data_IF_915132244980
#
_entry.id   IF_915132244980
#
_cell.length_a   1.000
_cell.length_b   1.000
_cell.length_c   1.000
_cell.angle_alpha   90.00
_cell.angle_beta   90.00
_cell.angle_gamma   90.00
#
_symmetry.space_group_name_H-M   'P 1'
#
loop_
_entity.id
_entity.type
_entity.pdbx_description
1 polymer ?
#
# COMPACT_ATOMS: atom_id res chain seq x y z
N UNK A 1 -7.12 -17.75 26.23
CA UNK A 1 -7.83 -16.97 25.07
C UNK A 1 -8.87 -17.88 24.95
N UNK A 2 -9.86 -17.79 26.08
CA UNK A 2 -11.00 -18.41 26.20
C UNK A 2 -12.09 -17.22 25.79
N UNK A 3 -12.75 -18.27 24.86
CA UNK A 3 -14.11 -17.19 24.48
C UNK A 3 -13.21 -16.24 23.32
N UNK A 4 -11.99 -16.03 22.65
CA UNK A 4 -12.24 -15.41 21.17
C UNK A 4 -11.97 -15.93 20.19
N UNK A 5 -12.79 -15.95 19.26
CA UNK A 5 -13.03 -16.48 17.92
C UNK A 5 -11.50 -16.28 17.26
N UNK A 6 -11.07 -17.82 16.83
CA UNK A 6 -9.26 -17.53 16.04
C UNK A 6 -9.57 -16.40 14.84
N UNK A 7 -10.97 -16.37 14.19
CA UNK A 7 -11.10 -15.68 12.94
C UNK A 7 -10.47 -14.12 13.78
N UNK A 8 -11.01 -13.62 14.64
CA UNK A 8 -10.11 -11.97 15.44
C UNK A 8 -8.84 -12.41 15.28
N UNK A 9 -7.76 -13.43 15.61
CA UNK A 9 -6.54 -13.22 15.90
C UNK A 9 -6.31 -12.61 14.62
N UNK A 10 -6.50 -12.79 13.74
CA UNK A 10 -5.22 -12.38 12.41
C UNK A 10 -5.81 -10.79 11.87
N UNK A 11 -6.59 -10.17 12.83
CA UNK A 11 -6.64 -8.63 11.98
C UNK A 11 -5.48 -7.93 12.61
N UNK A 12 -4.84 -7.39 11.46
CA UNK A 12 -4.13 -6.07 11.99
C UNK A 12 -4.93 -4.36 12.32
N UNK A 13 -6.15 -4.96 12.79
CA UNK A 13 -7.47 -3.59 12.78
C UNK A 13 -7.99 -4.07 13.84
N UNK A 14 -7.38 -4.82 14.88
CA UNK A 14 -7.96 -5.71 16.46
C UNK A 14 -6.43 -5.74 17.11
N UNK A 15 -6.85 -5.49 18.38
CA UNK A 15 -5.61 -5.82 19.39
C UNK A 15 -6.28 -7.43 20.14
N UNK A 16 -5.73 -8.19 19.40
CA UNK A 16 -6.31 -9.89 20.11
C UNK A 16 -5.56 -9.93 21.51
N UNK A 17 -5.22 -8.69 22.24
CA UNK A 17 -4.56 -8.91 23.88
C UNK A 17 -5.13 -7.53 24.39
N UNK A 18 -5.28 -7.67 26.18
CA UNK A 18 -5.57 -6.77 26.73
C UNK A 18 -3.62 -6.06 26.75
N UNK A 19 -3.73 -4.37 26.13
CA UNK A 19 -2.92 -3.94 26.40
C UNK A 19 -3.31 -2.92 27.64
N UNK A 20 -1.73 -2.89 28.41
CA UNK A 20 -1.67 -2.75 29.86
C UNK A 20 -1.92 -0.97 30.36
N UNK A 21 -1.87 -0.37 28.97
CA UNK A 21 -1.63 1.15 28.57
C UNK A 21 -2.83 1.90 28.16
N UNK A 22 -3.89 0.90 27.32
CA UNK A 22 -4.88 1.05 26.23
C UNK A 22 -6.00 0.32 26.66
N UNK A 23 -6.95 1.38 27.18
CA UNK A 23 -8.18 0.79 27.57
C UNK A 23 -8.63 0.60 26.59
N UNK A 24 -9.39 -0.72 26.42
CA UNK A 24 -10.16 -1.91 25.44
C UNK A 24 -10.87 -1.35 24.83
N UNK A 25 -11.89 -0.32 25.32
CA UNK A 25 -13.37 0.50 24.74
C UNK A 25 -12.08 1.65 23.84
N UNK A 26 -10.64 2.08 23.74
CA UNK A 26 -10.22 2.94 23.31
C UNK A 26 -8.84 1.82 22.33
N UNK A 27 -8.87 1.05 22.07
CA UNK A 27 -7.96 0.44 21.25
C UNK A 27 -8.25 0.63 20.05
N UNK A 28 -9.54 0.43 19.06
CA UNK A 28 -10.17 0.78 17.96
C UNK A 28 -9.40 2.26 17.64
N UNK A 29 -9.83 3.29 18.89
CA UNK A 29 -9.58 4.61 18.30
C UNK A 29 -7.99 4.82 17.96
N UNK A 30 -7.31 4.26 19.07
CA UNK A 30 -5.91 4.09 18.64
C UNK A 30 -5.09 3.91 17.54
N UNK A 31 -5.49 2.53 17.27
CA UNK A 31 -5.07 1.61 16.07
C UNK A 31 -5.79 2.80 14.74
N UNK A 32 -6.94 3.72 14.98
CA UNK A 32 -7.62 4.33 13.51
C UNK A 32 -6.32 5.30 13.47
N UNK A 33 -6.47 5.95 14.98
CA UNK A 33 -5.15 7.04 14.91
C UNK A 33 -3.85 6.51 14.10
N UNK A 34 -3.24 5.64 14.79
CA UNK A 34 -1.98 4.95 14.41
C UNK A 34 -1.59 5.29 12.64
N UNK A 35 -2.94 4.30 12.31
CA UNK A 35 -2.81 4.13 11.23
C UNK A 35 -2.77 5.41 9.97
N UNK A 36 -3.85 6.70 10.90
CA UNK A 36 -3.78 7.69 9.95
C UNK A 36 -2.60 8.52 9.98
N UNK A 37 -1.78 8.19 11.21
CA UNK A 37 -0.86 9.17 11.57
C UNK A 37 0.54 8.39 10.25
N UNK A 38 0.48 6.78 10.67
CA UNK A 38 1.61 6.34 9.70
C UNK A 38 1.28 6.80 8.09
N UNK A 39 0.28 6.85 7.37
CA UNK A 39 -0.81 7.35 5.97
C UNK A 39 -0.15 8.24 5.77
N UNK A 40 -0.46 9.21 6.82
CA UNK A 40 0.15 11.05 6.27
C UNK A 40 1.70 11.10 6.43
N UNK A 41 2.49 10.71 7.40
CA UNK A 41 3.83 10.50 7.53
C UNK A 41 4.25 9.55 6.24
N UNK A 42 4.12 8.27 6.23
CA UNK A 42 4.44 7.73 5.34
C UNK A 42 4.32 7.07 3.86
N UNK A 43 3.20 7.40 3.82
CA UNK A 43 2.48 7.18 2.70
C UNK A 43 1.76 5.62 2.59
N UNK A 44 0.92 6.01 1.68
CA UNK A 44 0.19 4.44 0.87
C UNK A 44 1.15 3.30 0.82
N UNK A 45 0.49 1.93 0.96
CA UNK A 45 1.90 1.20 1.25
C UNK A 45 2.36 1.02 -0.52
N UNK A 46 1.58 1.18 -1.45
CA UNK A 46 1.94 1.22 -2.83
C UNK A 46 3.10 2.37 -3.04
N UNK A 47 3.49 3.44 -2.72
CA UNK A 47 3.98 4.35 -2.52
C UNK A 47 5.39 3.92 -1.79
N UNK A 48 4.69 3.58 -0.82
CA UNK A 48 6.49 2.79 -0.13
C UNK A 48 6.97 1.57 -0.85
N UNK A 49 6.16 0.43 -1.36
CA UNK A 49 6.68 -0.32 -2.34
C UNK A 49 7.64 -0.07 -3.59
N UNK A 50 6.78 1.15 -4.29
CA UNK A 50 8.38 1.89 -5.32
C UNK A 50 8.96 2.12 -4.99
N UNK A 51 8.94 3.07 -3.66
CA UNK A 51 10.14 3.52 -2.91
C UNK A 51 10.82 2.47 -2.34
N UNK A 52 10.60 1.32 -1.88
CA UNK A 52 12.02 0.87 -1.86
C UNK A 52 12.54 0.29 -2.81
N UNK A 53 11.70 -0.32 -3.79
CA UNK A 53 11.98 -0.83 -5.24
C UNK A 53 12.68 0.24 -6.07
N UNK A 54 12.54 1.35 -6.04
CA UNK A 54 13.93 2.57 -6.51
C UNK A 54 14.95 2.36 -5.71
N UNK A 55 15.64 2.29 -4.42
CA UNK A 55 16.47 2.00 -3.58
C UNK A 55 17.16 0.65 -4.24
N UNK A 56 16.53 -0.37 -4.02
CA UNK A 56 16.94 -1.43 -4.82
C UNK A 56 17.50 -1.82 -5.80
N UNK A 57 16.97 -0.91 -6.98
CA UNK A 57 17.30 -0.51 -8.56
C UNK A 57 18.39 0.18 -8.28
N UNK A 58 18.56 1.25 -7.28
CA UNK A 58 19.74 2.58 -7.61
C UNK A 58 21.14 1.29 -6.53
N UNK A 59 20.67 0.33 -5.99
CA UNK A 59 22.05 -0.10 -5.43
C UNK A 59 22.81 -1.77 -6.19
N UNK A 60 21.39 -2.02 -6.77
CA UNK A 60 21.96 -3.71 -7.45
C UNK A 60 21.82 -3.18 -9.33
N UNK A 61 21.07 -2.42 -9.55
CA UNK A 61 21.17 -2.63 -11.16
C UNK A 61 22.91 -2.46 -11.39
N UNK A 62 23.59 -2.09 -11.15
CA UNK A 62 25.33 -2.52 -11.76
C UNK A 62 25.48 -3.55 -10.92
N UNK A 63 25.25 -4.46 -9.90
CA UNK A 63 25.57 -5.35 -9.22
C UNK A 63 26.68 -6.38 -9.95
N UNK A 64 27.56 -6.60 -9.41
CA UNK A 64 28.88 -7.66 -10.16
C UNK A 64 28.09 -8.87 -10.43
N UNK A 65 27.19 -9.25 -9.70
CA UNK A 65 26.44 -11.01 -9.92
C UNK A 65 25.41 -10.15 -10.84
N UNK A 66 25.54 -11.19 -12.17
CA UNK A 66 24.64 -11.22 -13.22
C UNK A 66 23.56 -11.43 -12.46
N UNK A 67 22.60 -12.33 -11.95
CA UNK A 67 21.70 -13.15 -11.15
C UNK A 67 21.13 -11.86 -10.82
N UNK A 68 21.84 -11.44 -9.82
CA UNK A 68 20.98 -9.97 -9.09
C UNK A 68 20.82 -9.12 -9.77
N UNK A 69 21.66 -8.59 -10.85
CA UNK A 69 21.54 -7.53 -11.78
C UNK A 69 20.45 -7.72 -12.39
N UNK A 70 20.44 -8.68 -13.15
CA UNK A 70 19.23 -9.07 -13.87
C UNK A 70 17.52 -9.70 -13.09
N UNK A 71 17.96 -10.24 -12.14
CA UNK A 71 16.42 -9.78 -10.93
C UNK A 71 16.34 -8.37 -10.87
N UNK A 72 16.98 -7.66 -10.61
CA UNK A 72 16.27 -6.23 -10.20
C UNK A 72 16.26 -6.08 -11.45
N UNK A 73 16.80 -5.42 -12.57
CA UNK A 73 16.26 -5.07 -13.53
C UNK A 73 14.78 -5.31 -14.12
N UNK A 74 14.68 -6.91 -14.18
CA UNK A 74 13.41 -7.41 -14.67
C UNK A 74 12.06 -6.97 -13.61
N UNK A 75 12.56 -6.68 -12.06
CA UNK A 75 11.72 -6.68 -11.17
C UNK A 75 10.96 -5.53 -11.73
N UNK A 76 12.26 -4.08 -11.30
CA UNK A 76 11.80 -2.85 -11.59
C UNK A 76 11.18 -2.84 -12.47
N UNK A 77 11.40 -3.38 -14.11
CA UNK A 77 10.61 -2.84 -15.15
C UNK A 77 9.36 -3.40 -15.05
N UNK A 78 9.09 -4.92 -14.43
CA UNK A 78 7.54 -5.28 -14.19
C UNK A 78 6.68 -4.55 -13.02
N UNK A 79 7.47 -3.62 -12.13
CA UNK A 79 6.61 -3.23 -11.63
C UNK A 79 6.23 -2.05 -11.43
N UNK A 80 7.09 -0.81 -12.54
CA UNK A 80 7.43 0.37 -12.98
C UNK A 80 6.00 0.25 -14.15
N UNK A 81 6.16 -0.88 -14.47
CA UNK A 81 5.07 -1.18 -16.22
C UNK A 81 3.28 -1.41 -15.26
N UNK A 82 3.44 -2.23 -14.18
CA UNK A 82 2.23 -2.18 -13.08
C UNK A 82 1.53 -1.42 -12.23
N UNK A 83 2.82 -0.57 -12.09
CA UNK A 83 1.73 0.61 -11.26
C UNK A 83 2.01 2.08 -11.42
N UNK A 84 2.77 2.08 -12.16
CA UNK A 84 3.05 3.64 -12.70
C UNK A 84 1.42 4.28 -13.05
N UNK A 85 0.69 4.03 -13.74
CA UNK A 85 -1.14 4.40 -13.69
C UNK A 85 -1.02 4.55 -12.62
N UNK A 86 -1.34 3.73 -11.41
CA UNK A 86 -1.83 3.85 -10.50
C UNK A 86 -0.87 4.76 -9.47
N UNK A 87 0.46 4.72 -9.39
CA UNK A 87 1.21 6.18 -9.21
C UNK A 87 0.67 7.39 -9.15
N UNK A 88 0.37 7.40 -10.83
CA UNK A 88 -0.32 8.85 -11.40
C UNK A 88 -1.91 8.97 -10.20
N UNK A 89 -2.79 7.76 -10.42
CA UNK A 89 -4.15 7.97 -10.01
C UNK A 89 -3.55 8.66 -8.50
N UNK A 90 -2.69 8.20 -7.61
CA UNK A 90 -2.37 8.00 -6.25
C UNK A 90 -1.93 9.51 -6.18
N UNK A 91 -1.33 10.19 -7.05
CA UNK A 91 -0.62 11.95 -7.06
C UNK A 91 -1.87 12.43 -7.29
N UNK A 92 -2.87 12.40 -7.91
CA UNK A 92 -4.10 13.28 -8.27
C UNK A 92 -5.08 13.10 -6.90
N UNK A 93 -5.46 11.77 -6.41
CA UNK A 93 -6.10 12.10 -5.03
C UNK A 93 -5.42 12.00 -4.20
N UNK A 94 -4.48 12.52 -3.62
CA UNK A 94 -3.51 12.91 -2.63
C UNK A 94 -3.86 14.64 -2.52
N UNK A 95 -3.71 15.02 -3.91
CA UNK A 95 -3.50 16.09 -4.01
C UNK A 95 -4.29 17.70 -3.37
N UNK A 96 -6.01 16.83 -2.97
CA UNK A 96 -6.38 17.82 -2.36
C UNK A 96 -6.58 17.85 -0.90
N UNK A 97 -5.77 16.75 -0.24
CA UNK A 97 -5.82 16.20 1.61
C UNK A 97 -4.54 16.49 1.79
N UNK A 98 -3.58 16.09 1.11
CA UNK A 98 -2.25 15.63 1.31
C UNK A 98 -1.10 16.13 0.07
N UNK A 99 -1.18 17.65 0.33
CA UNK A 99 -0.23 17.84 -0.95
C UNK A 99 1.37 17.64 -0.95
N UNK A 100 1.94 17.92 0.74
CA UNK A 100 3.27 17.10 0.63
C UNK A 100 3.20 15.80 0.06
N UNK A 101 2.66 14.68 0.76
CA UNK A 101 2.27 13.17 0.10
C UNK A 101 2.05 13.15 -1.40
N UNK A 102 1.29 13.94 -2.00
CA UNK A 102 1.15 14.18 -3.41
C UNK A 102 2.37 14.36 -4.02
N UNK A 103 3.27 15.75 -3.82
CA UNK A 103 4.79 15.96 -4.35
C UNK A 103 5.45 14.81 -4.18
N UNK A 104 5.54 13.97 -3.28
CA UNK A 104 6.28 13.17 -3.12
C UNK A 104 6.20 11.91 -4.28
N UNK A 105 5.13 11.44 -4.58
CA UNK A 105 4.24 10.32 -5.01
C UNK A 105 4.81 11.22 -6.75
N UNK A 106 4.47 12.40 -6.90
CA UNK A 106 4.54 12.37 -8.02
C UNK A 106 6.48 12.88 -8.72
N UNK A 107 7.13 12.79 -7.66
CA UNK A 107 8.96 12.67 -7.81
C UNK A 107 9.38 11.18 -7.77
N UNK A 108 8.72 10.38 -6.79
CA UNK A 108 8.75 9.19 -7.50
C UNK A 108 8.05 8.88 -8.61
N UNK A 109 7.65 9.03 -8.91
CA UNK A 109 6.86 8.72 -10.85
C UNK A 109 7.73 9.14 -11.60
N UNK A 110 7.88 10.61 -11.44
CA UNK A 110 9.16 11.03 -12.70
C UNK A 110 10.43 10.25 -12.21
N UNK A 111 11.29 9.66 -11.07
CA UNK A 111 12.21 8.96 -10.50
C UNK A 111 12.17 7.67 -11.75
N UNK A 112 11.04 7.24 -11.57
CA UNK A 112 10.93 5.62 -12.05
C UNK A 112 10.91 6.07 -13.47
N UNK A 113 10.44 6.66 -13.77
CA UNK A 113 10.06 7.27 -15.32
C UNK A 113 11.32 7.31 -16.20
N UNK A 114 12.10 8.23 -15.97
CA UNK A 114 13.43 8.55 -15.26
C UNK A 114 14.58 7.31 -15.81
N UNK A 115 14.74 6.27 -14.86
CA UNK A 115 15.86 5.49 -14.60
C UNK A 115 15.49 4.00 -14.94
N UNK A 116 14.05 3.75 -15.23
CA UNK A 116 13.66 2.79 -15.59
C UNK A 116 13.15 2.38 -16.38
N UNK A 117 11.85 3.54 -16.60
CA UNK A 117 11.37 3.64 -17.50
C UNK A 117 10.02 3.51 -17.47
N UNK A 118 9.11 2.64 -18.51
CA UNK A 118 7.82 2.24 -17.99
C UNK A 118 6.67 2.57 -19.28
N UNK A 119 5.29 2.79 -18.83
CA UNK A 119 4.36 2.70 -19.64
C UNK A 119 4.20 4.37 -20.36
N UNK A 120 4.01 4.03 -21.64
CA UNK A 120 4.16 5.59 -22.35
C UNK A 120 3.32 6.76 -21.33
N UNK A 121 3.59 7.92 -21.38
CA UNK A 121 2.27 8.85 -20.90
C UNK A 121 1.45 9.36 -21.23
N UNK A 122 1.30 8.88 -22.31
CA UNK A 122 -0.24 8.34 -23.11
C UNK A 122 -0.96 7.41 -21.96
N UNK A 123 -0.59 6.30 -21.47
CA UNK A 123 -1.46 5.39 -21.03
C UNK A 123 -1.88 6.16 -19.79
N UNK A 124 -1.25 6.71 -19.09
CA UNK A 124 -0.98 7.18 -17.83
C UNK A 124 -2.29 8.51 -17.94
N UNK A 125 -2.54 8.60 -19.02
CA UNK A 125 -3.42 10.08 -18.93
C UNK A 125 -4.74 9.47 -19.64
N UNK A 126 -4.80 8.11 -19.81
CA UNK A 126 -6.30 7.31 -20.19
C UNK A 126 -6.52 6.37 -18.95
N UNK A 127 -5.67 5.40 -18.44
CA UNK A 127 -5.87 4.89 -16.78
C UNK A 127 -5.92 5.56 -15.77
N UNK A 128 -4.90 6.10 -15.59
CA UNK A 128 -4.59 7.13 -14.29
C UNK A 128 -6.33 7.96 -14.17
N UNK A 129 -7.55 8.73 -14.87
CA UNK A 129 -8.66 8.87 -14.55
C UNK A 129 -9.77 7.92 -13.85
N UNK A 130 -9.47 6.89 -14.52
CA UNK A 130 -10.41 6.04 -14.19
C UNK A 130 -10.17 5.01 -12.92
N UNK A 131 -8.95 5.04 -12.87
CA UNK A 131 -8.49 4.14 -11.05
C UNK A 131 -8.19 5.57 -9.76
N UNK A 132 -8.29 6.79 -10.37
CA UNK A 132 -8.59 7.87 -9.54
C UNK A 132 -10.00 7.87 -9.14
N UNK A 133 -11.09 8.01 -10.25
CA UNK A 133 -12.63 8.19 -10.11
C UNK A 133 -12.77 6.77 -9.57
N UNK A 134 -12.39 5.80 -9.67
CA UNK A 134 -12.77 4.31 -8.84
C UNK A 134 -12.25 4.57 -7.61
N UNK A 135 -10.98 5.08 -6.97
CA UNK A 135 -10.76 5.27 -5.19
C UNK A 135 -11.30 6.17 -4.76
N UNK A 136 -12.10 6.98 -5.28
CA UNK A 136 -13.01 8.64 -4.97
C UNK A 136 -14.17 7.88 -4.92
N UNK A 137 -15.09 7.12 -5.37
CA UNK A 137 -15.97 6.39 -5.70
C UNK A 137 -15.96 5.22 -4.37
N UNK A 138 -14.78 4.38 -4.16
CA UNK A 138 -15.02 3.58 -3.37
C UNK A 138 -14.86 3.97 -1.95
N UNK A 139 -13.93 5.52 -1.77
CA UNK A 139 -13.94 6.35 -0.32
C UNK A 139 -15.16 7.12 -0.20
N UNK A 140 -15.92 7.19 -1.50
CA UNK A 140 -17.29 7.80 -0.90
C UNK A 140 -18.49 6.57 -0.10
N UNK A 141 -18.04 5.69 -0.79
CA UNK A 141 -19.23 4.33 -0.26
C UNK A 141 -18.71 3.60 0.83
N UNK A 142 -17.81 3.79 1.55
CA UNK A 142 -17.25 3.71 2.52
C UNK A 142 -16.76 4.93 3.69
N UNK A 143 -18.41 5.45 3.89
CA UNK A 143 -17.97 6.78 4.44
C UNK A 143 -17.59 5.98 6.21
N UNK A 144 -16.78 6.46 6.93
CA UNK A 144 -16.27 6.30 8.37
C UNK A 144 -14.95 4.95 8.54
N UNK A 145 -14.44 4.96 6.97
CA UNK A 145 -13.50 3.44 7.09
C UNK A 145 -13.52 2.33 7.50
N UNK A 146 -14.51 2.03 7.17
CA UNK A 146 -15.00 0.32 7.10
C UNK A 146 -13.92 -0.28 6.72
N UNK A 147 -13.12 -1.09 7.02
CA UNK A 147 -12.34 -1.65 6.59
C UNK A 147 -12.72 -2.98 6.32
N UNK A 148 -12.93 -3.32 5.11
CA UNK A 148 -13.87 -4.82 4.78
C UNK A 148 -12.87 -5.68 5.01
N UNK A 149 -12.60 -6.51 6.19
CA UNK A 149 -11.77 -7.16 6.23
C UNK A 149 -12.30 -8.43 5.19
N UNK A 150 -11.55 -9.37 4.47
CA UNK A 150 -11.53 -10.45 3.45
C UNK A 150 -12.33 -11.39 4.70
N UNK A 151 -13.35 -11.77 4.60
CA UNK A 151 -13.85 -13.04 5.51
C UNK A 151 -12.55 -14.09 5.42
N UNK A 152 -12.21 -14.43 6.61
CA UNK A 152 -10.60 -15.40 6.54
C UNK A 152 -11.49 -16.82 6.61
N UNK A 153 -11.34 -17.39 6.19
CA UNK A 153 -12.59 -18.92 5.74
C UNK A 153 -11.01 -19.83 6.24
N UNK A 154 -11.61 -20.60 7.63
CA UNK A 154 -10.99 -21.26 8.41
C UNK A 154 -11.17 -22.37 8.01
N UNK A 155 -10.85 -23.26 7.62
CA UNK A 155 -11.56 -24.93 7.18
C UNK A 155 -11.00 -25.87 8.29
N UNK A 156 -11.89 -25.54 9.56
CA UNK A 156 -11.87 -26.92 10.53
C UNK A 156 -11.84 -28.11 10.26
N UNK A 157 -12.01 -28.30 9.36
CA UNK A 157 -12.20 -30.36 8.74
C UNK A 157 -11.13 -31.10 9.55
N UNK A 158 -10.06 -30.18 9.53
CA UNK A 158 -8.90 -30.85 9.90
C UNK A 158 -8.02 -30.91 11.24
N UNK A 159 -9.22 -30.06 12.15
CA UNK A 159 -8.71 -30.40 13.52
C UNK A 159 -9.10 -30.63 14.61
N UNK A 160 -9.01 -32.33 13.82
CA UNK A 160 -9.90 -33.25 14.89
C UNK A 160 -8.45 -34.29 15.04
N UNK A 161 -8.17 -33.94 15.97
CA UNK A 161 -6.56 -34.79 16.29
C UNK A 161 -7.45 -35.33 17.66
#
# INVERSE_FOLDING_TARGET
LDGIDLADIHGQFKFNFQHAAIPRDESKTFLDRAFRRDFDANGPSLYRLMASMMVSWRRYRDDTDVRVRERVRSEAARLASGYGAALWAMEKYLKPTNRPMSDRVRELRLQIEREIGGWSPVIHRIVGPILAGSARRDARRSPGGRVMEPQTFVDRSNWAV
#
